data_IF_425927479635
#
_entry.id   IF_425927479635
#
_cell.length_a   1.000
_cell.length_b   1.000
_cell.length_c   1.000
_cell.angle_alpha   90.00
_cell.angle_beta   90.00
_cell.angle_gamma   90.00
#
_symmetry.space_group_name_H-M   'P 1'
#
loop_
_entity.id
_entity.type
_entity.pdbx_description
1 polymer ?
#
# COMPACT_ATOMS: atom_id res chain seq x y z
N UNK A 1 1.55 11.41 62.59
CA UNK A 1 0.01 11.40 61.90
C UNK A 1 0.20 11.79 60.55
N UNK A 2 -0.55 11.42 59.55
CA UNK A 2 -0.52 11.59 58.39
C UNK A 2 0.82 11.03 57.57
N UNK A 3 1.05 9.67 57.70
CA UNK A 3 2.33 9.84 56.21
C UNK A 3 1.58 8.43 55.17
N UNK A 4 0.33 8.64 54.76
CA UNK A 4 -0.23 7.52 54.16
C UNK A 4 -0.65 7.56 52.64
N UNK A 5 -0.75 9.18 52.39
CA UNK A 5 -0.87 9.56 51.17
C UNK A 5 0.21 9.83 50.08
N UNK A 6 1.74 9.59 50.75
CA UNK A 6 2.93 9.72 49.44
C UNK A 6 2.45 8.53 48.50
N UNK A 7 2.22 6.89 48.98
CA UNK A 7 2.03 5.59 47.78
C UNK A 7 0.91 5.84 47.04
N UNK A 8 -0.11 6.35 47.28
CA UNK A 8 -1.30 6.12 46.50
C UNK A 8 -1.20 6.81 44.86
N UNK A 9 -0.32 8.52 44.65
CA UNK A 9 -0.38 9.44 43.70
C UNK A 9 1.03 8.48 42.94
N UNK A 10 1.37 7.62 42.74
CA UNK A 10 2.29 6.53 42.01
C UNK A 10 2.10 5.83 40.57
N UNK A 11 0.57 5.14 40.34
CA UNK A 11 -0.30 4.60 39.94
C UNK A 11 -0.67 5.03 38.64
N UNK A 12 -0.55 5.92 38.24
CA UNK A 12 -2.02 6.56 37.23
C UNK A 12 -1.17 7.17 35.82
N UNK A 13 0.14 6.96 35.79
CA UNK A 13 0.70 7.13 34.68
C UNK A 13 1.47 5.77 33.72
N UNK A 14 0.94 4.66 33.38
CA UNK A 14 0.74 3.75 32.43
C UNK A 14 -0.30 3.80 31.64
N UNK A 15 -1.33 4.56 30.89
CA UNK A 15 -1.83 4.65 29.75
C UNK A 15 -0.81 5.21 28.54
N UNK A 16 0.15 3.68 28.02
CA UNK A 16 0.99 3.97 27.26
C UNK A 16 -0.08 4.43 25.78
N UNK A 17 -0.08 5.32 25.57
CA UNK A 17 -1.07 5.69 23.98
C UNK A 17 -0.13 4.17 22.98
N UNK A 18 -0.88 3.55 22.86
CA UNK A 18 -0.42 2.63 21.09
C UNK A 18 -1.19 3.92 20.40
N UNK A 19 -0.33 4.63 19.90
CA UNK A 19 -0.58 5.47 18.90
C UNK A 19 -0.23 4.38 18.00
N UNK A 20 -1.49 3.65 16.95
CA UNK A 20 -1.59 3.14 16.19
C UNK A 20 -1.04 4.29 14.93
N UNK A 21 0.20 4.66 14.22
CA UNK A 21 0.75 4.98 13.46
C UNK A 21 0.60 4.42 12.13
N UNK A 22 -0.97 4.36 12.07
CA UNK A 22 -1.38 3.92 10.77
C UNK A 22 -1.90 5.65 9.93
N UNK A 23 -0.43 5.61 9.67
CA UNK A 23 -0.42 6.92 8.33
C UNK A 23 -1.50 6.46 7.53
N UNK A 24 -2.42 7.43 7.19
CA UNK A 24 -4.00 6.86 6.48
C UNK A 24 -2.53 7.20 4.87
N UNK A 25 -2.77 6.11 3.85
CA UNK A 25 -1.84 6.11 2.55
C UNK A 25 -2.72 6.97 1.94
N UNK A 26 -3.74 6.96 2.28
CA UNK A 26 -5.50 7.86 1.59
C UNK A 26 -4.73 9.54 1.89
N UNK A 27 -3.65 9.70 2.29
CA UNK A 27 -3.18 11.36 2.73
C UNK A 27 -2.27 11.50 1.81
N UNK A 28 -1.58 10.92 1.00
CA UNK A 28 -0.30 10.75 -0.04
C UNK A 28 -0.31 11.57 -0.97
N UNK A 29 -0.01 12.75 -1.25
CA UNK A 29 -0.20 13.17 -2.59
C UNK A 29 0.86 13.26 -3.50
N UNK A 30 1.01 12.10 -3.43
CA UNK A 30 2.16 11.59 -4.42
C UNK A 30 1.95 9.86 -5.36
N UNK A 31 1.48 10.06 -6.67
CA UNK A 31 1.12 8.72 -7.03
C UNK A 31 1.91 7.85 -6.93
N UNK A 32 3.23 8.08 -7.37
CA UNK A 32 4.26 6.90 -6.88
C UNK A 32 4.21 6.50 -5.49
N UNK A 33 4.09 7.41 -4.51
CA UNK A 33 4.20 6.61 -3.19
C UNK A 33 2.70 6.07 -2.78
N UNK A 34 1.65 6.21 -3.57
CA UNK A 34 0.19 5.88 -3.48
C UNK A 34 0.47 4.58 -3.86
N UNK A 35 0.94 4.06 -5.20
CA UNK A 35 1.15 2.96 -6.15
C UNK A 35 2.45 2.08 -5.43
N UNK A 36 3.36 2.51 -4.34
CA UNK A 36 4.12 1.83 -3.68
C UNK A 36 3.10 1.44 -2.43
N UNK A 37 2.77 2.07 -1.89
CA UNK A 37 1.67 1.88 -0.77
C UNK A 37 0.89 0.42 -0.80
N UNK A 38 0.05 0.61 -2.12
CA UNK A 38 -1.10 -0.53 -2.84
C UNK A 38 0.04 -1.57 -2.01
N UNK A 39 0.83 -2.07 -3.23
CA UNK A 39 1.23 -3.00 -3.26
C UNK A 39 2.19 -3.71 -1.58
N UNK A 40 2.68 -2.69 -1.26
CA UNK A 40 3.08 -2.92 0.26
C UNK A 40 2.41 -3.36 0.87
N UNK A 41 1.08 -2.77 0.82
CA UNK A 41 -0.26 -3.21 2.13
C UNK A 41 -0.31 -4.37 1.44
N UNK A 42 -0.68 -4.81 0.01
CA UNK A 42 -0.97 -6.48 -0.48
C UNK A 42 0.23 -7.20 0.02
N UNK A 43 1.45 -7.03 -0.55
CA UNK A 43 2.56 -8.30 -0.51
C UNK A 43 3.47 -8.54 0.88
N UNK A 44 3.82 -7.25 1.49
CA UNK A 44 4.36 -7.31 2.98
C UNK A 44 3.71 -7.13 4.21
N UNK A 45 2.42 -6.62 4.01
CA UNK A 45 1.38 -5.74 5.04
C UNK A 45 0.06 -7.14 4.95
N UNK A 46 0.05 -7.78 4.15
CA UNK A 46 -0.82 -8.79 4.00
C UNK A 46 -2.39 -7.79 4.09
N UNK A 47 -2.54 -6.80 4.12
CA UNK A 47 -3.68 -6.35 4.69
C UNK A 47 -4.76 -5.50 3.15
N UNK A 48 -5.30 -6.78 2.69
CA UNK A 48 -6.20 -6.55 1.61
C UNK A 48 -7.12 -5.22 1.88
N UNK A 49 -7.61 -4.61 2.91
CA UNK A 49 -8.63 -3.75 3.14
C UNK A 49 -7.63 -2.16 3.13
N UNK A 50 -6.35 -2.30 3.51
CA UNK A 50 -5.75 -1.34 3.43
C UNK A 50 -5.06 -1.06 1.89
N UNK A 51 -5.35 -1.87 0.90
CA UNK A 51 -4.64 -1.79 -0.56
C UNK A 51 -6.18 -1.49 -0.99
N UNK A 52 -6.92 -1.77 -0.63
CA UNK A 52 -8.45 -1.80 -1.45
C UNK A 52 -8.83 0.04 -1.16
N UNK A 53 -8.26 0.49 0.33
CA UNK A 53 -8.59 1.98 0.50
C UNK A 53 -8.27 2.73 -0.46
N UNK A 54 -7.03 2.63 -0.81
CA UNK A 54 -6.34 3.42 -2.27
C UNK A 54 -7.21 3.54 -3.89
N UNK A 55 -7.78 2.97 -3.79
CA UNK A 55 -8.27 2.52 -4.95
C UNK A 55 -9.66 2.56 -5.55
N UNK A 56 -9.74 3.12 -6.92
CA UNK A 56 -11.53 3.21 -6.86
C UNK A 56 -12.57 2.29 -6.62
N UNK A 57 -13.81 3.05 -6.49
CA UNK A 57 -14.81 2.36 -5.45
C UNK A 57 -14.84 1.18 -6.84
N UNK A 58 -15.26 1.07 -8.17
CA UNK A 58 -15.04 -0.76 -8.56
C UNK A 58 -14.11 -1.70 -8.98
N UNK A 59 -12.42 -1.15 -8.23
CA UNK A 59 -11.35 -1.52 -8.11
C UNK A 59 -11.40 -2.24 -6.94
N UNK A 60 -11.70 -1.29 -5.90
CA UNK A 60 -11.94 -2.03 -4.20
C UNK A 60 -12.32 -2.79 -4.10
N UNK A 61 -13.79 -2.69 -4.75
CA UNK A 61 -14.54 -3.69 -4.20
C UNK A 61 -14.67 -5.44 -5.02
N UNK A 62 -13.40 -5.27 -6.10
CA UNK A 62 -12.67 -6.64 -7.36
C UNK A 62 -11.86 -6.84 -6.07
N UNK A 63 -10.99 -5.98 -5.58
CA UNK A 63 -10.01 -6.52 -4.89
C UNK A 63 -10.87 -6.97 -3.36
N UNK A 64 -12.01 -6.76 -2.83
CA UNK A 64 -12.31 -7.28 -1.51
C UNK A 64 -13.05 -8.66 -1.98
N UNK A 65 -13.58 -8.38 -3.14
CA UNK A 65 -14.47 -9.66 -3.35
C UNK A 65 -13.59 -10.77 -3.19
N UNK A 66 -11.83 -11.16 -3.54
CA UNK A 66 -11.15 -11.74 -3.43
C UNK A 66 -10.97 -12.42 -1.76
N UNK A 67 -10.86 -11.04 -1.22
CA UNK A 67 -10.92 -11.63 0.77
C UNK A 67 -9.40 -11.67 1.06
N UNK A 68 -8.75 -12.12 0.11
CA UNK A 68 -6.99 -12.60 0.97
C UNK A 68 -6.35 -12.03 -0.14
N UNK A 69 -4.93 -11.39 0.43
CA UNK A 69 -3.77 -10.84 -0.59
C UNK A 69 -2.94 -11.72 -1.01
N UNK A 70 -3.11 -13.43 -0.83
CA UNK A 70 -2.71 -14.48 -2.11
C UNK A 70 -3.96 -14.78 -2.94
N UNK A 71 -5.18 -14.45 -2.82
CA UNK A 71 -6.09 -14.76 -3.85
C UNK A 71 -5.78 -13.57 -4.31
N UNK A 72 -6.09 -12.25 -3.99
CA UNK A 72 -5.86 -10.82 -5.50
C UNK A 72 -4.55 -11.16 -6.28
N UNK A 73 -3.50 -11.03 -5.48
CA UNK A 73 -2.33 -11.52 -6.04
C UNK A 73 -1.92 -12.27 -7.07
N UNK A 74 -2.13 -13.50 -7.27
CA UNK A 74 -3.11 -14.60 -7.98
C UNK A 74 -3.62 -14.39 -9.06
N UNK A 75 -5.01 -13.42 -8.82
CA UNK A 75 -5.72 -13.51 -9.67
C UNK A 75 -5.70 -12.39 -10.16
N UNK A 76 -5.30 -10.95 -9.78
CA UNK A 76 -5.27 -9.80 -10.22
C UNK A 76 -3.60 -9.76 -11.44
N UNK A 77 -2.99 -9.94 -10.62
CA UNK A 77 -1.88 -9.57 -11.00
C UNK A 77 -0.76 -10.94 -11.21
N UNK A 78 -1.09 -12.18 -11.22
CA UNK A 78 -0.25 -13.24 -11.64
C UNK A 78 0.99 -13.61 -10.98
N UNK A 79 0.93 -12.74 -9.87
CA UNK A 79 1.96 -12.85 -9.02
C UNK A 79 2.22 -12.79 -7.51
N UNK A 80 2.87 -13.74 -6.92
CA UNK A 80 3.23 -13.93 -5.69
C UNK A 80 4.46 -13.77 -4.97
N UNK A 81 4.23 -13.17 -3.46
CA UNK A 81 5.49 -13.28 -3.21
C UNK A 81 5.54 -13.41 -1.69
N UNK A 82 6.64 -13.57 -0.67
CA UNK A 82 6.39 -14.10 0.69
C UNK A 82 6.57 -12.44 1.25
N UNK A 83 7.57 -11.94 0.50
CA UNK A 83 8.39 -10.68 0.78
C UNK A 83 8.82 -9.85 -0.33
N UNK A 84 8.99 -8.88 -0.70
CA UNK A 84 9.22 -8.12 -1.95
C UNK A 84 9.58 -6.69 -1.60
N UNK A 85 10.78 -6.18 -1.73
CA UNK A 85 11.36 -4.74 -2.34
C UNK A 85 10.24 -3.94 -3.89
N UNK A 86 9.75 -2.86 -3.45
CA UNK A 86 8.82 -2.33 -4.35
C UNK A 86 9.38 -1.05 -4.49
N UNK A 87 9.79 -0.27 -5.81
CA UNK A 87 10.24 0.67 -6.11
C UNK A 87 10.15 1.17 -7.29
N UNK A 88 10.08 2.33 -7.87
CA UNK A 88 10.00 3.10 -8.82
C UNK A 88 10.84 1.95 -9.79
N UNK A 89 10.52 1.99 -11.03
CA UNK A 89 11.05 1.62 -12.25
C UNK A 89 12.27 2.63 -12.77
N UNK A 90 13.67 2.44 -12.51
CA UNK A 90 14.55 3.63 -12.90
C UNK A 90 15.42 2.80 -14.11
N UNK A 91 14.90 1.92 -14.89
CA UNK A 91 15.61 1.65 -16.09
C UNK A 91 15.95 2.79 -17.25
N UNK A 92 15.55 4.04 -17.12
CA UNK A 92 15.69 4.58 -18.17
C UNK A 92 14.32 5.76 -18.40
N UNK A 93 13.07 3.84 -18.81
CA UNK A 93 11.90 4.45 -19.58
C UNK A 93 11.48 5.87 -18.27
N UNK A 94 10.69 6.60 -18.70
CA UNK A 94 9.90 7.68 -17.96
C UNK A 94 9.08 6.54 -17.31
N UNK A 95 9.12 6.65 -15.58
CA UNK A 95 8.63 5.92 -15.03
C UNK A 95 7.41 6.49 -15.02
N UNK A 96 7.40 7.78 -14.73
CA UNK A 96 6.00 8.50 -14.49
C UNK A 96 5.55 9.06 -15.77
N UNK A 97 4.43 9.02 -16.35
CA UNK A 97 3.89 9.27 -17.15
C UNK A 97 2.59 10.42 -17.05
N UNK A 98 2.74 11.44 -16.39
CA UNK A 98 1.61 12.50 -15.57
C UNK A 98 0.38 13.30 -16.61
N UNK A 99 -0.35 13.00 -17.09
CA UNK A 99 -1.19 14.31 -17.45
C UNK A 99 -2.11 14.66 -16.99
N UNK A 100 -2.52 15.98 -16.60
CA UNK A 100 -3.65 16.56 -16.05
C UNK A 100 -3.47 15.45 -14.42
N UNK A 101 -4.81 15.24 -14.31
CA UNK A 101 -5.26 14.22 -13.51
C UNK A 101 -5.16 13.07 -13.38
N UNK A 102 -4.25 12.29 -14.36
CA UNK A 102 -4.19 10.95 -14.74
C UNK A 102 -2.76 10.81 -14.50
N UNK A 103 -2.29 9.87 -14.21
CA UNK A 103 -0.55 8.96 -13.59
C UNK A 103 -0.72 7.77 -14.22
N UNK A 104 0.04 7.36 -14.80
CA UNK A 104 0.59 6.08 -14.87
C UNK A 104 1.79 5.46 -14.29
N UNK A 105 1.86 4.86 -13.13
CA UNK A 105 3.44 4.55 -12.76
C UNK A 105 3.90 2.97 -13.08
N UNK A 106 4.81 2.93 -13.15
CA UNK A 106 5.74 1.78 -13.69
C UNK A 106 6.42 1.10 -12.56
N UNK A 107 6.05 -0.20 -11.82
CA UNK A 107 7.01 -0.60 -10.44
C UNK A 107 7.78 -1.28 -10.30
N UNK A 108 9.12 -1.64 -10.44
CA UNK A 108 9.69 -2.68 -10.08
C UNK A 108 9.77 -3.40 -8.67
N UNK A 109 9.63 -4.90 -9.08
CA UNK A 109 9.36 -5.79 -8.06
C UNK A 109 10.62 -6.67 -8.13
N UNK A 110 11.39 -6.90 -6.40
CA UNK A 110 12.50 -7.56 -6.24
C UNK A 110 12.14 -8.48 -5.14
N UNK A 111 12.15 -9.14 -5.26
CA UNK A 111 11.46 -10.61 -3.73
C UNK A 111 11.79 -12.03 -4.02
N UNK A 112 11.21 -12.90 -3.07
CA UNK A 112 10.57 -13.98 -3.27
C UNK A 112 9.54 -14.37 -2.72
N UNK A 113 9.67 -15.76 -3.91
CA UNK A 113 8.26 -17.02 -3.49
C UNK A 113 8.68 -18.26 -3.03
N UNK A 114 8.58 -19.20 -1.95
CA UNK A 114 8.77 -20.40 -1.68
C UNK A 114 10.13 -20.80 -1.94
N UNK A 115 11.16 -19.69 -1.42
CA UNK A 115 12.58 -19.69 -1.69
C UNK A 115 12.82 -19.08 -2.80
N UNK A 116 12.32 -18.88 -3.88
CA UNK A 116 12.90 -18.36 -5.27
C UNK A 116 12.39 -17.21 -5.22
N UNK A 117 13.72 -16.45 -6.05
CA UNK A 117 13.90 -15.20 -6.23
C UNK A 117 13.19 -14.92 -7.32
N UNK A 118 12.42 -13.55 -7.47
CA UNK A 118 11.71 -13.33 -8.19
C UNK A 118 11.58 -11.90 -8.52
N UNK A 119 11.99 -11.21 -9.93
CA UNK A 119 11.88 -9.72 -9.71
C UNK A 119 11.15 -9.42 -11.35
N UNK A 120 10.08 -8.52 -11.11
CA UNK A 120 8.73 -8.29 -11.97
C UNK A 120 8.31 -6.97 -12.32
N UNK A 121 7.63 -6.45 -13.09
CA UNK A 121 7.67 -5.49 -13.48
C UNK A 121 5.91 -5.30 -13.49
N UNK A 122 5.22 -4.42 -13.15
CA UNK A 122 3.96 -4.13 -12.93
C UNK A 122 3.49 -2.40 -13.47
N UNK A 123 2.67 -2.23 -14.17
CA UNK A 123 1.94 -0.92 -14.12
C UNK A 123 0.67 -0.71 -14.13
N UNK A 124 0.30 0.53 -13.50
CA UNK A 124 -1.02 1.01 -13.01
C UNK A 124 -1.13 2.21 -13.33
N UNK A 125 -2.47 2.38 -13.48
CA UNK A 125 -3.21 3.89 -13.63
C UNK A 125 -3.48 4.39 -12.40
N UNK A 126 -3.32 5.80 -11.99
CA UNK A 126 -4.17 6.57 -10.83
C UNK A 126 -4.81 7.95 -11.65
N UNK A 127 -6.01 8.19 -10.49
CA UNK A 127 -6.32 9.26 -10.92
C UNK A 127 -6.53 10.18 -9.65
N UNK A 128 -6.37 11.43 -9.67
CA UNK A 128 -6.51 12.70 -9.10
C UNK A 128 -7.89 12.65 -8.76
N UNK A 129 -8.42 13.20 -7.69
CA UNK A 129 -10.27 12.89 -7.41
C UNK A 129 -10.08 14.68 -7.16
N UNK A 130 -11.32 15.18 -7.08
CA UNK A 130 -11.45 16.36 -6.82
C UNK A 130 -10.81 17.06 -5.60
N UNK A 131 -10.69 16.57 -4.17
CA UNK A 131 -9.88 16.44 -3.37
C UNK A 131 -8.82 16.51 -3.20
N UNK A 132 -8.26 16.84 -4.52
CA UNK A 132 -6.57 16.96 -4.91
C UNK A 132 -5.71 14.79 -4.08
N UNK A 133 -6.56 14.30 -4.15
CA UNK A 133 -6.49 12.50 -3.47
C UNK A 133 -5.35 11.82 -4.59
N UNK A 134 -4.88 11.21 -5.18
CA UNK A 134 -4.22 9.95 -5.76
C UNK A 134 -4.85 8.90 -5.56
N UNK A 135 -5.56 7.95 -6.45
CA UNK A 135 -6.54 6.82 -6.61
C UNK A 135 -6.29 6.03 -7.61
N UNK A 136 -5.83 4.52 -7.38
CA UNK A 136 -5.75 3.79 -8.44
C UNK A 136 -7.09 3.53 -9.22
N UNK A 137 -7.16 3.00 -10.34
CA UNK A 137 -8.07 3.18 -11.03
C UNK A 137 -8.36 2.18 -12.29
N UNK A 138 -6.90 1.82 -12.27
CA UNK A 138 -6.72 0.24 -13.66
C UNK A 138 -5.70 -0.09 -12.69
N UNK A 139 -5.91 -1.77 -13.07
CA UNK A 139 -3.94 -2.46 -13.22
C UNK A 139 -4.21 -2.54 -14.90
N UNK A 140 -2.74 -1.92 -15.63
CA UNK A 140 -2.77 -2.15 -16.75
C UNK A 140 -1.56 -3.83 -16.82
N UNK A 141 -1.78 -3.76 -18.45
CA UNK A 141 -1.29 -5.15 -18.83
C UNK A 141 0.34 -4.71 -18.82
N UNK A 142 0.84 -6.27 -18.48
CA UNK A 142 2.65 -5.83 -18.45
C UNK A 142 3.05 -5.10 -19.55
N UNK A 143 4.16 -4.46 -19.27
CA UNK A 143 4.44 -4.13 -20.99
C UNK A 143 5.80 -4.50 -21.82
N UNK A 144 5.55 -6.41 -21.31
CA UNK A 144 6.43 -7.07 -22.03
C UNK A 144 5.34 -8.22 -22.13
#
# INVERSE_FOLDING_TARGET
MIKINALLLLTLFFISACSDNKEEITKINNPELVAIAFFDALYNEKDVKKAASVCEPKLARLILHYKSPQAVARHLFNMSYDNVKIKPDDSGVKLRKQFKNKATITLYFDGYYQENHLKDVKRISLIQTSDNKWIINKILKDPF
#
